data_IF_311801958693
#
_entry.id   IF_311801958693
#
_cell.length_a   1.000
_cell.length_b   1.000
_cell.length_c   1.000
_cell.angle_alpha   90.00
_cell.angle_beta   90.00
_cell.angle_gamma   90.00
#
_symmetry.space_group_name_H-M   'P 1'
#
loop_
_entity.id
_entity.type
_entity.pdbx_description
1 polymer ?
#
# COMPACT_ATOMS: atom_id res chain seq x y z
N UNK A 1 37.38 29.87 8.32
CA UNK A 1 36.10 29.91 8.70
C UNK A 1 35.63 30.48 7.53
N UNK A 2 34.94 29.26 7.16
CA UNK A 2 33.95 29.57 5.41
C UNK A 2 32.56 30.17 6.24
N UNK A 3 32.29 31.46 6.16
CA UNK A 3 30.74 31.69 5.96
C UNK A 3 30.05 30.80 5.14
N UNK A 4 29.46 30.23 4.96
CA UNK A 4 28.46 29.84 3.36
C UNK A 4 26.79 29.83 3.71
N UNK A 5 26.04 31.06 3.50
CA UNK A 5 25.76 31.29 3.27
C UNK A 5 24.69 30.85 1.95
N UNK A 6 24.24 29.66 2.14
CA UNK A 6 23.96 29.31 0.43
C UNK A 6 21.99 29.38 0.79
N UNK A 7 21.84 30.17 -0.33
CA UNK A 7 20.31 30.20 -0.44
C UNK A 7 19.71 28.61 -0.83
N UNK A 8 19.08 27.52 0.36
CA UNK A 8 18.81 26.67 -0.69
C UNK A 8 16.51 26.63 -0.03
N UNK A 9 16.65 27.74 -1.59
CA UNK A 9 15.15 27.71 -1.40
C UNK A 9 14.89 27.30 -2.57
N UNK A 10 14.93 25.78 -2.93
CA UNK A 10 14.07 25.35 -4.13
C UNK A 10 14.63 23.27 -4.06
N UNK A 11 13.42 22.75 -4.32
CA UNK A 11 13.63 21.32 -3.85
C UNK A 11 12.83 20.65 -2.98
N UNK A 12 12.24 21.38 -2.11
CA UNK A 12 10.96 20.67 -1.01
C UNK A 12 10.33 19.93 -1.43
N UNK A 13 9.30 20.80 -2.74
CA UNK A 13 8.19 19.77 -3.42
C UNK A 13 8.74 18.51 -4.04
N UNK A 14 9.44 18.23 -4.37
CA UNK A 14 10.08 16.84 -4.94
C UNK A 14 9.85 15.42 -4.32
N UNK A 15 10.65 16.22 -2.97
CA UNK A 15 10.62 14.74 -1.84
C UNK A 15 9.03 14.50 -1.46
N UNK A 16 8.47 15.10 -0.55
CA UNK A 16 6.79 15.06 -0.45
C UNK A 16 6.12 14.56 -1.66
N UNK A 17 6.41 15.19 -2.74
CA UNK A 17 5.58 13.89 -3.95
C UNK A 17 5.64 12.62 -3.95
N UNK A 18 6.73 12.15 -3.67
CA UNK A 18 7.52 10.60 -4.13
C UNK A 18 7.47 9.85 -3.06
N UNK A 19 7.00 10.37 -1.67
CA UNK A 19 6.87 9.59 -0.60
C UNK A 19 5.33 8.71 -0.85
N UNK A 20 5.75 7.46 -1.33
CA UNK A 20 4.62 6.68 -1.67
C UNK A 20 3.73 6.39 -0.07
N UNK A 21 2.55 7.40 -0.20
CA UNK A 21 1.44 7.58 0.94
C UNK A 21 0.77 5.72 1.31
N UNK A 22 0.79 5.30 0.17
CA UNK A 22 0.24 4.00 0.45
C UNK A 22 1.37 2.81 1.66
N UNK A 23 1.99 3.38 1.62
CA UNK A 23 2.91 2.34 3.13
C UNK A 23 3.01 3.22 4.36
N UNK A 24 2.43 4.51 4.55
CA UNK A 24 2.21 5.09 5.49
C UNK A 24 1.19 4.31 6.42
N UNK A 25 1.04 4.21 7.90
CA UNK A 25 0.50 3.66 8.85
C UNK A 25 -0.60 5.02 9.01
N UNK A 26 -1.95 4.64 9.22
CA UNK A 26 -2.78 5.55 9.22
C UNK A 26 -2.84 6.48 10.80
N UNK A 27 -2.38 5.72 11.95
CA UNK A 27 -2.08 6.01 12.81
C UNK A 27 -0.95 7.47 13.09
N UNK A 28 0.27 7.32 11.96
CA UNK A 28 1.42 8.13 11.73
C UNK A 28 0.51 9.33 11.20
N UNK A 29 -0.20 9.25 10.01
CA UNK A 29 -0.80 10.20 9.98
C UNK A 29 -2.56 10.84 10.26
N UNK A 30 -2.67 10.13 11.43
CA UNK A 30 -3.96 10.92 12.25
C UNK A 30 -3.01 11.69 13.32
N UNK A 31 -2.39 10.83 14.03
CA UNK A 31 -1.96 11.45 15.74
C UNK A 31 0.03 11.45 15.57
N UNK A 32 0.71 11.53 13.94
CA UNK A 32 1.45 11.52 14.26
C UNK A 32 2.40 10.56 15.19
N UNK A 33 2.00 8.91 15.64
CA UNK A 33 2.60 7.94 16.08
C UNK A 33 3.30 7.61 15.61
N UNK A 34 4.82 7.32 15.76
CA UNK A 34 5.70 6.94 16.00
C UNK A 34 5.86 5.09 16.98
N UNK A 35 5.95 3.93 16.05
CA UNK A 35 6.21 2.70 17.02
C UNK A 35 6.21 1.85 16.09
N UNK A 36 6.82 0.93 16.35
CA UNK A 36 7.06 -0.31 15.28
C UNK A 36 6.20 -1.15 14.68
N UNK A 37 4.32 -0.82 15.34
CA UNK A 37 3.73 -1.26 14.45
C UNK A 37 3.37 -0.25 13.34
N UNK A 38 3.82 0.41 12.93
CA UNK A 38 4.00 1.36 11.49
C UNK A 38 4.95 0.67 10.63
N UNK A 39 5.98 -0.37 10.70
CA UNK A 39 6.52 -0.99 10.11
C UNK A 39 6.18 -2.24 9.88
N UNK A 40 5.22 -2.66 10.43
CA UNK A 40 4.22 -4.04 10.46
C UNK A 40 3.16 -3.91 9.38
N UNK A 41 2.56 -2.78 9.76
CA UNK A 41 1.44 -2.04 8.56
C UNK A 41 1.91 -1.91 7.15
N UNK A 42 3.20 -1.25 6.99
CA UNK A 42 4.05 -1.11 5.90
C UNK A 42 4.37 -2.68 5.26
N UNK A 43 5.03 -3.35 5.96
CA UNK A 43 4.86 -4.66 5.43
C UNK A 43 3.39 -5.52 4.90
N UNK A 44 2.37 -5.42 5.79
CA UNK A 44 0.97 -5.52 5.47
C UNK A 44 1.05 -4.91 3.52
N UNK A 45 1.34 -3.70 3.43
CA UNK A 45 1.13 -3.24 2.40
C UNK A 45 2.36 -3.59 1.04
N UNK A 46 3.52 -3.98 1.35
CA UNK A 46 4.40 -4.79 0.38
C UNK A 46 4.08 -6.12 0.49
N UNK A 47 3.52 -6.81 1.15
CA UNK A 47 2.53 -8.31 0.72
C UNK A 47 1.75 -8.09 -0.74
N UNK A 48 0.52 -7.30 -0.01
CA UNK A 48 -0.53 -6.94 -1.13
C UNK A 48 0.11 -6.10 -2.35
N UNK A 49 1.14 -5.25 -2.38
CA UNK A 49 1.86 -5.52 -3.81
C UNK A 49 2.67 -6.82 -4.35
N UNK A 50 2.92 -7.47 -3.57
CA UNK A 50 4.14 -8.71 -4.08
C UNK A 50 2.74 -9.68 -4.40
N UNK A 51 1.65 -9.86 -3.67
CA UNK A 51 0.29 -10.44 -4.38
C UNK A 51 -0.34 -10.04 -5.70
N UNK A 52 -0.42 -8.98 -5.74
CA UNK A 52 -1.16 -8.18 -6.84
C UNK A 52 -0.56 -7.61 -8.10
N UNK A 53 0.65 -7.64 -8.10
CA UNK A 53 2.09 -7.01 -8.55
C UNK A 53 1.51 -5.56 -9.41
N UNK A 54 0.72 -4.66 -8.06
CA UNK A 54 0.24 -3.56 -8.44
C UNK A 54 1.02 -2.99 -7.47
N UNK A 55 1.12 -0.73 -7.55
CA UNK A 55 1.71 -0.36 -7.00
C UNK A 55 0.58 0.32 -5.36
N UNK A 56 1.12 0.07 -4.53
CA UNK A 56 -0.22 0.67 -3.06
C UNK A 56 -1.03 1.43 -2.79
N UNK A 57 -0.92 1.93 -3.75
CA UNK A 57 -2.06 3.37 -4.28
C UNK A 57 -1.76 3.67 -5.90
N UNK A 58 -3.21 3.21 -6.44
CA UNK A 58 -3.21 4.11 -7.91
C UNK A 58 -4.35 4.93 -8.00
N UNK A 59 -4.47 5.78 -8.81
CA UNK A 59 -5.84 6.85 -8.89
C UNK A 59 -7.26 6.30 -9.50
N UNK A 60 -8.04 6.72 -8.69
CA UNK A 60 -9.27 6.90 -8.96
C UNK A 60 -9.71 7.36 -10.12
N UNK A 61 -9.44 6.45 -11.57
CA UNK A 61 -9.87 7.30 -12.82
C UNK A 61 -11.56 7.92 -13.08
N UNK A 62 -12.30 6.86 -12.20
CA UNK A 62 -13.72 7.90 -12.21
C UNK A 62 -14.08 8.90 -11.55
N UNK A 63 -13.09 9.24 -10.63
CA UNK A 63 -12.81 10.31 -10.04
C UNK A 63 -12.31 11.49 -10.25
N UNK A 64 -13.31 12.41 -10.83
CA UNK A 64 -12.12 13.67 -11.14
C UNK A 64 -11.45 14.52 -10.12
N UNK A 65 -11.83 14.18 -8.52
CA UNK A 65 -11.34 14.40 -7.88
C UNK A 65 -9.77 14.27 -7.43
N UNK A 66 -9.14 13.16 -8.76
CA UNK A 66 -8.33 12.36 -8.14
C UNK A 66 -7.93 11.61 -6.76
N UNK A 67 -9.05 11.18 -6.40
CA UNK A 67 -8.97 9.77 -5.47
C UNK A 67 -8.05 9.36 -5.81
N UNK A 68 -7.19 8.67 -4.46
CA UNK A 68 -6.62 6.95 -4.26
C UNK A 68 -7.27 6.01 -4.02
N UNK A 69 -7.01 4.95 -4.51
CA UNK A 69 -7.39 3.51 -4.12
C UNK A 69 -6.43 2.84 -3.73
N UNK A 70 -6.22 2.82 -2.36
CA UNK A 70 -5.41 1.57 -1.60
C UNK A 70 -5.30 0.35 -1.86
N UNK A 71 -4.23 -0.62 -2.17
CA UNK A 71 -4.25 -2.10 -1.94
C UNK A 71 -5.50 -2.78 -0.63
N UNK A 72 -4.63 -1.83 0.34
CA UNK A 72 -5.25 -2.13 1.69
C UNK A 72 -6.60 -1.77 2.19
N UNK A 73 -7.68 -1.00 1.06
CA UNK A 73 -8.98 -1.08 0.65
C UNK A 73 -9.92 -1.95 0.26
N UNK A 74 -9.02 -2.43 -1.11
CA UNK A 74 -9.21 -3.24 -2.48
C UNK A 74 -9.34 -4.76 -1.10
N UNK A 75 -8.42 -5.04 -0.71
CA UNK A 75 -8.28 -6.73 -0.39
C UNK A 75 -8.99 -6.43 0.50
N UNK A 76 -9.96 -5.77 1.33
CA UNK A 76 -10.65 -6.01 2.25
C UNK A 76 -11.95 -6.32 1.88
N UNK A 77 -12.35 -5.44 0.99
CA UNK A 77 -13.86 -5.79 -0.48
C UNK A 77 -13.71 -6.97 -0.45
N UNK A 78 -12.46 -7.59 -1.60
CA UNK A 78 -12.73 -8.77 -2.04
C UNK A 78 -12.65 -9.82 -0.80
N UNK A 79 -11.29 -9.89 0.02
CA UNK A 79 -11.98 -11.15 1.34
C UNK A 79 -13.15 -10.64 2.07
N UNK A 80 -14.18 -9.82 1.82
CA UNK A 80 -15.56 -9.87 2.11
C UNK A 80 -16.92 -10.27 0.87
N UNK A 81 -16.21 -10.57 0.39
CA UNK A 81 -16.72 -11.24 -0.94
C UNK A 81 -17.17 -12.60 -1.14
N UNK A 82 -18.31 -13.16 -1.39
CA UNK A 82 -18.42 -14.61 -1.31
C UNK A 82 -17.82 -15.49 -2.58
N UNK A 83 -17.43 -14.42 -3.39
CA UNK A 83 -16.98 -14.96 -4.82
C UNK A 83 -15.36 -14.87 -4.59
N UNK A 84 -14.70 -16.43 -4.51
CA UNK A 84 -13.19 -16.61 -4.46
C UNK A 84 -12.32 -15.96 -5.45
N UNK A 85 -12.93 -15.96 -6.69
CA UNK A 85 -12.73 -15.93 -8.62
C UNK A 85 -12.48 -14.67 -8.31
N UNK A 86 -12.89 -13.44 -7.59
CA UNK A 86 -12.47 -11.83 -7.51
C UNK A 86 -10.84 -11.95 -7.01
N UNK A 87 -10.30 -13.18 -5.57
CA UNK A 87 -9.37 -12.77 -5.56
C UNK A 87 -8.44 -13.44 -6.56
N UNK A 88 -8.80 -14.67 -7.16
CA UNK A 88 -8.16 -14.85 -8.21
C UNK A 88 -7.52 -13.92 -9.11
N UNK A 89 -8.77 -13.06 -9.63
CA UNK A 89 -8.82 -12.13 -10.68
C UNK A 89 -7.78 -11.02 -10.07
N UNK A 90 -7.65 -10.53 -8.55
CA UNK A 90 -7.10 -9.67 -8.04
C UNK A 90 -5.27 -10.13 -8.35
N UNK A 91 -5.47 -11.19 -7.86
CA UNK A 91 -3.66 -11.87 -8.01
C UNK A 91 -3.08 -11.72 -9.06
N UNK A 92 -1.53 -11.13 -8.88
CA UNK A 92 -0.72 -11.08 -10.27
C UNK A 92 -0.31 -12.39 -11.38
N UNK A 93 -0.78 -12.46 -12.27
CA UNK A 93 -1.08 -13.25 -13.66
C UNK A 93 0.34 -13.60 -13.69
N UNK A 94 1.42 -12.98 -13.44
CA UNK A 94 2.60 -13.07 -13.56
C UNK A 94 3.43 -13.89 -12.69
N UNK A 95 2.45 -14.02 -11.41
CA UNK A 95 3.07 -15.14 -10.85
C UNK A 95 2.82 -17.15 -11.22
N UNK A 96 1.93 -16.69 -12.26
CA UNK A 96 1.79 -18.26 -12.78
C UNK A 96 0.98 -19.02 -11.50
N UNK A 97 1.57 -20.56 -12.07
CA UNK A 97 1.61 -21.93 -11.16
C UNK A 97 2.50 -21.98 -10.01
N UNK A 98 3.30 -21.27 -9.97
CA UNK A 98 4.22 -21.06 -8.60
C UNK A 98 3.52 -21.31 -7.31
N UNK A 99 1.91 -21.22 -7.27
CA UNK A 99 1.94 -20.84 -5.58
C UNK A 99 0.48 -21.68 -5.60
N UNK A 100 0.06 -21.78 -4.71
CA UNK A 100 -1.06 -22.54 -4.26
C UNK A 100 -2.55 -21.75 -3.99
N UNK A 101 -3.62 -22.06 -4.40
CA UNK A 101 -4.51 -20.89 -4.15
C UNK A 101 -4.91 -20.49 -2.52
N UNK A 102 -4.63 -21.23 -1.53
CA UNK A 102 -4.69 -21.95 -0.33
C UNK A 102 -3.65 -21.09 0.20
N UNK A 103 -2.53 -20.60 -0.24
CA UNK A 103 -1.58 -19.78 0.37
C UNK A 103 -1.37 -18.59 -0.18
N UNK A 104 -2.23 -18.18 -1.30
CA UNK A 104 -2.41 -16.74 -1.63
C UNK A 104 -3.73 -16.44 -1.06
N UNK A 105 -4.66 -17.00 -0.59
CA UNK A 105 -5.74 -16.61 0.97
C UNK A 105 -5.22 -16.90 1.89
N UNK A 106 -4.33 -17.24 2.43
CA UNK A 106 -3.77 -17.38 3.82
C UNK A 106 -3.13 -15.66 3.96
N UNK A 107 -1.75 -15.60 2.87
CA UNK A 107 -1.48 -14.68 2.55
C UNK A 107 -2.27 -13.32 2.69
N UNK A 108 -3.03 -13.15 1.95
CA UNK A 108 -4.03 -12.28 1.46
C UNK A 108 -4.95 -11.90 2.80
N UNK A 109 -5.15 -12.90 3.72
CA UNK A 109 -5.67 -12.80 4.91
C UNK A 109 -4.82 -11.94 6.05
N UNK A 110 -3.52 -12.52 6.47
CA UNK A 110 -2.23 -12.19 6.80
C UNK A 110 -1.97 -10.37 6.59
N UNK A 111 -1.54 -10.40 5.40
CA UNK A 111 -1.68 -8.61 4.70
C UNK A 111 -2.44 -7.68 5.42
N UNK A 112 -3.94 -8.43 4.95
CA UNK A 112 -5.44 -7.62 5.76
C UNK A 112 -5.45 -7.57 6.95
N UNK A 113 -4.71 -8.25 7.66
CA UNK A 113 -4.52 -8.68 9.40
C UNK A 113 -3.52 -7.15 9.86
N UNK A 114 -2.33 -7.12 9.17
CA UNK A 114 -1.47 -6.45 9.33
C UNK A 114 -1.90 -4.95 8.71
N UNK A 115 -2.68 -4.71 7.75
CA UNK A 115 -2.94 -3.08 7.19
C UNK A 115 -4.42 -2.60 8.28
N UNK A 116 -4.56 -3.45 9.80
CA UNK A 116 -5.42 -2.75 10.37
C UNK A 116 -6.91 -3.37 10.62
N UNK A 117 -6.96 -4.70 10.00
CA UNK A 117 -8.38 -5.11 10.37
C UNK A 117 -9.63 -4.88 9.21
#
# INVERSE_FOLDING_TARGET
MANCSGQEAEDQESYQAAWNKGYIAPEYLSEGIISPSMDVFAYGVVLLEVLSGKPPTTRDDDKEDGSLIKLSDEIKQILQSEDAEELREWIDGALGENYSFDGAVMLANLARSLCGG
#
